data_IF_522055673969
#
_entry.id   IF_522055673969
#
_cell.length_a   1.000
_cell.length_b   1.000
_cell.length_c   1.000
_cell.angle_alpha   90.00
_cell.angle_beta   90.00
_cell.angle_gamma   90.00
#
_symmetry.space_group_name_H-M   'P 1'
#
loop_
_entity.id
_entity.type
_entity.pdbx_description
1 polymer ?
#
# COMPACT_ATOMS: atom_id res chain seq x y z
N UNK A 1 5.48 26.54 -3.07
CA UNK A 1 6.15 25.05 -3.80
C UNK A 1 7.71 25.55 -3.70
N UNK A 2 8.03 24.46 -2.38
CA UNK A 2 9.47 24.97 -2.39
C UNK A 2 9.98 24.45 -3.44
N UNK A 3 11.72 25.01 -3.61
CA UNK A 3 12.40 24.35 -4.65
C UNK A 3 12.75 23.11 -4.96
N UNK A 4 13.03 22.49 -3.51
CA UNK A 4 12.59 20.42 -3.86
C UNK A 4 11.99 19.74 -4.60
N UNK A 5 10.76 20.31 -3.88
CA UNK A 5 9.57 20.13 -4.86
C UNK A 5 9.66 19.94 -6.32
N UNK A 6 9.84 21.48 -6.32
CA UNK A 6 10.22 21.06 -8.39
C UNK A 6 10.90 20.04 -8.77
N UNK A 7 12.31 20.27 -8.44
CA UNK A 7 13.18 19.33 -8.79
C UNK A 7 12.24 17.61 -8.49
N UNK A 8 11.58 17.38 -7.45
CA UNK A 8 11.31 16.63 -7.45
C UNK A 8 9.62 15.98 -8.67
N UNK A 9 9.19 17.19 -8.92
CA UNK A 9 8.40 17.20 -10.00
C UNK A 9 8.75 16.80 -11.22
N UNK A 10 10.05 17.16 -11.82
CA UNK A 10 10.75 17.52 -12.82
C UNK A 10 11.13 15.80 -12.76
N UNK A 11 11.34 15.53 -11.65
CA UNK A 11 12.44 14.09 -11.58
C UNK A 11 10.55 13.21 -12.47
N UNK A 12 9.65 13.28 -11.98
CA UNK A 12 8.27 12.54 -12.00
C UNK A 12 8.01 12.87 -13.20
N UNK A 13 7.82 14.03 -13.83
CA UNK A 13 8.05 14.17 -15.48
C UNK A 13 8.77 13.24 -16.39
N UNK A 14 10.20 12.49 -15.56
CA UNK A 14 11.13 12.33 -16.58
C UNK A 14 10.83 10.86 -17.11
N UNK A 15 10.12 10.10 -15.47
CA UNK A 15 9.78 9.07 -15.74
C UNK A 15 8.09 8.66 -16.32
N UNK A 16 7.34 9.88 -15.62
CA UNK A 16 6.49 9.60 -16.35
C UNK A 16 5.85 9.74 -18.24
N UNK A 17 4.89 8.66 -18.76
CA UNK A 17 5.13 8.71 -20.07
C UNK A 17 3.91 10.34 -20.28
N UNK A 18 3.44 10.98 -19.73
CA UNK A 18 2.82 12.06 -19.85
C UNK A 18 3.50 13.24 -18.97
N UNK A 19 2.34 13.96 -18.72
CA UNK A 19 2.51 15.36 -17.58
C UNK A 19 1.96 15.17 -16.18
N UNK A 20 2.60 15.05 -15.04
CA UNK A 20 2.65 15.25 -13.94
C UNK A 20 2.22 16.83 -13.91
N UNK A 21 1.38 17.02 -13.22
CA UNK A 21 0.97 18.47 -12.38
C UNK A 21 0.69 18.46 -11.27
N UNK A 22 1.00 19.51 -10.31
CA UNK A 22 0.07 19.80 -8.69
C UNK A 22 -0.67 21.17 -8.67
N UNK A 23 -1.69 20.39 -7.98
CA UNK A 23 -2.21 21.86 -7.50
C UNK A 23 -2.72 22.11 -5.39
N UNK A 24 -2.27 22.92 -5.40
CA UNK A 24 -2.68 23.17 -4.13
C UNK A 24 -3.69 23.74 -3.50
N UNK A 25 -4.85 23.69 -2.83
CA UNK A 25 -6.11 24.55 -2.65
C UNK A 25 -5.47 25.31 -1.90
N UNK A 26 -6.82 26.10 -1.14
CA UNK A 26 -6.48 27.45 -0.51
C UNK A 26 -7.00 27.50 1.27
N UNK A 27 -7.17 26.37 1.95
CA UNK A 27 -7.73 26.14 3.02
C UNK A 27 -6.02 25.94 3.48
N UNK A 28 -6.63 25.71 4.95
CA UNK A 28 -5.38 26.34 6.24
C UNK A 28 -5.98 25.30 7.23
N UNK A 29 -6.26 24.52 7.56
CA UNK A 29 -7.12 23.88 8.80
C UNK A 29 -5.93 23.43 9.81
N UNK A 30 -4.76 23.52 9.88
CA UNK A 30 -3.26 23.05 10.53
C UNK A 30 -3.35 22.09 10.81
N UNK A 31 -3.98 20.86 10.11
CA UNK A 31 -4.06 19.51 10.01
C UNK A 31 -3.60 18.61 8.41
N UNK A 32 -2.16 18.09 8.86
CA UNK A 32 -1.49 17.54 8.04
C UNK A 32 -2.32 15.89 7.53
N UNK A 33 -3.09 15.51 6.66
CA UNK A 33 -3.63 14.74 5.95
C UNK A 33 -2.87 13.72 5.00
N UNK A 34 -2.25 12.94 4.99
CA UNK A 34 -1.34 12.28 3.22
C UNK A 34 -2.44 11.63 3.00
N UNK A 35 -3.42 11.25 3.33
CA UNK A 35 -4.77 10.32 2.18
C UNK A 35 -5.71 11.56 1.73
N UNK A 36 -5.44 12.74 2.07
CA UNK A 36 -6.60 13.86 1.54
C UNK A 36 -5.57 14.19 -0.08
N UNK A 37 -5.49 13.56 -0.73
CA UNK A 37 -4.50 13.83 -1.95
C UNK A 37 -5.98 13.15 -3.46
N UNK A 38 -5.81 14.43 -3.98
CA UNK A 38 -6.85 13.73 -5.24
C UNK A 38 -5.87 13.32 -6.38
N UNK A 39 -6.15 12.44 -7.00
CA UNK A 39 -5.19 11.91 -8.50
C UNK A 39 -6.19 12.15 -9.38
N UNK A 40 -6.00 12.97 -10.21
CA UNK A 40 -6.99 12.34 -11.65
C UNK A 40 -6.04 12.07 -13.05
N UNK A 41 -6.31 11.60 -14.01
CA UNK A 41 -6.10 11.27 -15.04
C UNK A 41 -6.56 12.16 -16.00
N UNK A 42 -6.12 13.00 -16.98
CA UNK A 42 -6.95 14.03 -18.20
C UNK A 42 -5.94 13.67 -19.38
N UNK A 43 -6.13 12.98 -19.74
CA UNK A 43 -5.59 12.26 -21.08
C UNK A 43 -4.19 11.93 -20.95
N UNK A 44 -3.21 12.51 -21.26
CA UNK A 44 -1.76 12.51 -21.33
C UNK A 44 -0.96 12.99 -19.65
N UNK A 45 -1.73 13.57 -18.93
CA UNK A 45 -1.72 14.63 -18.00
C UNK A 45 -1.89 13.67 -16.37
N UNK A 46 -1.39 13.89 -15.73
CA UNK A 46 -2.12 13.38 -14.14
C UNK A 46 -1.74 14.71 -13.31
N UNK A 47 -3.25 14.90 -12.96
CA UNK A 47 -3.28 15.95 -11.67
C UNK A 47 -3.21 15.37 -10.18
N UNK A 48 -2.01 15.91 -9.27
CA UNK A 48 -2.16 16.09 -7.55
C UNK A 48 -2.47 16.63 -7.02
N UNK A 49 -3.51 16.67 -6.66
CA UNK A 49 -4.28 17.61 -5.48
C UNK A 49 -3.80 17.48 -3.93
N UNK A 50 -3.70 18.64 -3.86
CA UNK A 50 -4.02 18.69 -2.40
C UNK A 50 -4.85 19.75 -1.91
N UNK A 51 -5.64 19.35 -1.22
CA UNK A 51 -7.23 20.64 -0.84
C UNK A 51 -6.63 21.46 0.07
N UNK A 52 -5.68 21.29 1.04
CA UNK A 52 -5.25 22.44 2.24
C UNK A 52 -3.70 22.78 1.92
N UNK A 53 -3.31 23.64 2.43
CA UNK A 53 -1.95 24.69 2.43
C UNK A 53 -1.09 24.34 3.51
N UNK A 54 -1.44 23.42 4.76
CA UNK A 54 -0.67 23.16 5.51
C UNK A 54 -0.06 22.00 5.73
N UNK A 55 1.19 22.12 5.30
CA UNK A 55 2.19 21.42 5.22
C UNK A 55 1.94 21.00 3.51
N UNK A 56 1.55 21.38 2.63
CA UNK A 56 1.38 21.06 1.32
C UNK A 56 2.48 20.40 0.34
N UNK A 57 3.66 21.37 0.38
CA UNK A 57 4.86 20.53 0.56
C UNK A 57 5.47 19.19 0.91
N UNK A 58 5.18 19.03 1.90
CA UNK A 58 5.43 17.87 2.30
C UNK A 58 4.18 16.39 1.81
N UNK A 59 3.00 17.08 1.72
CA UNK A 59 2.30 15.90 1.18
C UNK A 59 2.24 15.88 -0.14
N UNK A 60 2.62 16.85 -1.38
CA UNK A 60 3.18 16.63 -2.66
C UNK A 60 3.86 15.98 -2.79
N UNK A 61 5.21 16.33 -1.74
CA UNK A 61 6.46 15.33 -1.86
C UNK A 61 6.26 13.86 -2.24
N UNK A 62 5.85 13.88 -0.86
CA UNK A 62 5.18 11.90 -0.56
C UNK A 62 4.61 11.47 -1.56
N UNK A 63 3.67 12.15 -2.52
CA UNK A 63 3.11 11.76 -3.49
C UNK A 63 3.67 11.69 -4.62
N UNK A 64 4.24 12.40 -5.05
CA UNK A 64 5.88 12.55 -6.28
C UNK A 64 6.31 11.27 -5.93
N UNK A 65 7.15 11.18 -4.58
CA UNK A 65 7.84 10.03 -4.47
C UNK A 65 7.44 8.99 -4.68
N UNK A 66 6.04 8.30 -3.98
CA UNK A 66 5.08 6.99 -4.33
C UNK A 66 5.33 6.76 -6.01
N UNK A 67 4.75 8.35 -6.50
CA UNK A 67 4.80 7.86 -7.82
C UNK A 67 6.12 7.27 -8.79
N UNK A 68 7.09 8.41 -8.25
CA UNK A 68 8.70 7.89 -8.93
C UNK A 68 8.86 6.69 -8.70
N UNK A 69 8.74 6.03 -7.59
CA UNK A 69 9.11 4.81 -6.42
C UNK A 69 8.15 3.63 -7.55
N UNK A 70 6.76 3.73 -7.75
CA UNK A 70 5.98 3.39 -8.31
C UNK A 70 6.67 3.31 -10.20
N UNK A 71 6.63 3.84 -10.91
CA UNK A 71 7.38 4.31 -12.17
C UNK A 71 8.54 3.60 -12.74
N UNK A 72 9.62 3.48 -11.49
CA UNK A 72 10.82 2.70 -11.64
C UNK A 72 10.73 1.26 -11.31
N UNK A 73 9.22 0.48 -11.06
CA UNK A 73 9.39 -0.85 -10.53
C UNK A 73 10.07 -1.01 -9.49
N UNK A 74 10.40 -0.25 -8.34
CA UNK A 74 10.88 -0.23 -7.60
C UNK A 74 9.77 -1.11 -6.59
N UNK A 75 8.37 -0.08 -6.36
CA UNK A 75 7.64 -0.99 -5.25
C UNK A 75 6.30 -1.49 -6.25
N UNK A 76 6.12 -2.73 -5.62
CA UNK A 76 4.99 -3.88 -5.96
C UNK A 76 4.40 -2.87 -5.93
N UNK A 77 3.29 -2.82 -6.73
CA UNK A 77 2.05 -2.36 -7.02
C UNK A 77 0.61 -3.22 -6.68
N UNK A 78 -0.61 -2.79 -6.08
CA UNK A 78 -1.14 -3.34 -5.73
C UNK A 78 -2.80 -3.27 -7.16
N UNK A 79 -3.10 -4.32 -7.08
CA UNK A 79 -4.27 -4.68 -8.12
C UNK A 79 -5.66 -5.35 -7.81
N UNK A 80 -6.90 -4.76 -8.32
CA UNK A 80 -8.09 -5.19 -7.76
C UNK A 80 -8.99 -5.99 -8.56
N UNK A 81 -8.32 -7.41 -8.83
CA UNK A 81 -9.28 -8.06 -9.81
C UNK A 81 -9.92 -9.01 -9.57
N UNK A 82 -10.75 -8.64 -8.03
CA UNK A 82 -11.60 -9.75 -7.30
C UNK A 82 -12.53 -8.43 -7.17
N UNK A 83 -13.68 -9.24 -7.09
CA UNK A 83 -14.99 -9.10 -6.23
C UNK A 83 -15.70 -9.53 -5.60
N UNK A 84 -16.83 -9.02 -4.62
CA UNK A 84 -17.98 -9.71 -3.63
C UNK A 84 -19.29 -9.40 -4.74
N UNK A 85 -19.05 -8.93 -5.41
CA UNK A 85 -20.83 -8.36 -6.37
C UNK A 85 -21.21 -7.28 -5.10
N UNK A 86 -20.44 -6.65 -4.34
CA UNK A 86 -20.97 -5.41 -3.21
C UNK A 86 -20.34 -4.84 -3.10
N UNK A 87 -20.41 -3.54 -4.02
CA UNK A 87 -19.68 -2.29 -4.51
C UNK A 87 -19.10 -1.71 -2.89
N UNK A 88 -20.22 -1.27 -2.05
CA UNK A 88 -19.35 -0.90 -0.73
C UNK A 88 -18.52 -1.74 0.21
N UNK A 89 -18.98 -2.89 0.02
CA UNK A 89 -17.28 -3.76 0.56
C UNK A 89 -16.32 -3.78 -0.08
N UNK A 90 -16.30 -3.71 -1.56
CA UNK A 90 -15.18 -3.83 -2.37
C UNK A 90 -14.68 -2.19 -2.20
N UNK A 91 -15.34 -1.23 -2.03
CA UNK A 91 -14.96 0.03 -1.93
C UNK A 91 -13.95 0.13 -0.68
N UNK A 92 -14.38 -0.60 0.60
CA UNK A 92 -14.29 -0.83 1.77
C UNK A 92 -12.81 -1.78 1.43
N UNK A 93 -12.74 -2.58 1.40
CA UNK A 93 -11.57 -3.70 1.34
C UNK A 93 -10.81 -3.09 0.48
N UNK A 94 -10.45 -2.35 -0.59
CA UNK A 94 -9.97 -1.19 -1.85
C UNK A 94 -9.45 0.00 -0.93
N UNK A 95 -9.51 0.07 -0.39
CA UNK A 95 -9.24 1.45 0.81
C UNK A 95 -8.56 0.88 2.04
N UNK A 96 -8.75 -0.39 3.03
CA UNK A 96 -7.82 -0.57 3.59
C UNK A 96 -6.90 -1.57 3.51
N UNK A 97 -6.67 -2.26 2.36
CA UNK A 97 -5.38 -2.68 1.15
C UNK A 97 -4.29 -2.01 0.59
N UNK A 98 -5.16 -0.70 0.10
CA UNK A 98 -4.73 0.72 -0.10
C UNK A 98 -4.19 1.00 0.84
N UNK A 99 -4.44 1.39 2.40
CA UNK A 99 -3.46 2.04 3.23
C UNK A 99 -2.55 0.95 4.00
N UNK A 100 -2.89 -0.30 4.01
CA UNK A 100 -1.80 -1.03 4.45
C UNK A 100 -0.49 -1.24 3.16
N UNK A 101 -0.70 -1.16 1.66
CA UNK A 101 0.41 -0.88 0.77
C UNK A 101 0.86 0.76 1.36
N UNK A 102 0.27 1.20 1.47
CA UNK A 102 1.14 2.93 1.81
C UNK A 102 1.97 2.96 3.08
N UNK A 103 1.44 2.25 4.31
CA UNK A 103 2.22 2.26 5.39
C UNK A 103 4.04 1.76 4.75
N UNK A 104 3.94 0.38 4.45
CA UNK A 104 5.15 0.11 3.64
C UNK A 104 6.16 1.35 2.65
N UNK A 105 5.37 1.87 1.94
CA UNK A 105 5.72 2.76 1.11
C UNK A 105 6.24 4.23 1.71
N UNK A 106 5.71 4.67 2.94
CA UNK A 106 5.32 5.78 3.68
C UNK A 106 6.66 5.70 4.35
N UNK A 107 7.51 4.47 5.14
CA UNK A 107 8.76 3.89 5.61
C UNK A 107 9.73 4.57 4.50
N UNK A 108 9.65 4.23 3.08
CA UNK A 108 10.93 4.86 2.32
C UNK A 108 10.34 6.33 2.49
N UNK A 109 9.01 6.95 2.10
CA UNK A 109 9.21 8.63 1.64
C UNK A 109 9.45 9.44 2.28
N UNK A 110 8.65 9.06 4.24
CA UNK A 110 9.20 9.98 4.81
C UNK A 110 10.48 10.16 5.30
N UNK A 111 10.84 8.87 5.20
CA UNK A 111 12.88 8.81 5.50
C UNK A 111 13.29 9.81 4.38
N UNK A 112 13.02 9.84 2.97
CA UNK A 112 13.37 10.72 1.95
C UNK A 112 13.02 12.10 2.24
N UNK A 113 11.29 12.55 2.56
CA UNK A 113 11.35 13.62 2.80
C UNK A 113 12.12 14.48 4.23
N UNK A 114 12.16 13.39 4.82
CA UNK A 114 13.05 13.85 6.43
C UNK A 114 14.46 14.26 5.77
N UNK A 115 15.19 13.31 5.11
CA UNK A 115 16.74 13.84 4.52
C UNK A 115 16.45 14.88 3.73
N UNK A 116 15.62 15.75 3.09
CA UNK A 116 15.19 16.50 2.50
C UNK A 116 14.96 18.00 3.41
N UNK A 117 14.83 17.75 4.38
CA UNK A 117 14.65 18.89 5.87
C UNK A 117 12.82 19.25 5.66
N UNK A 118 11.89 18.23 5.09
CA UNK A 118 10.14 18.27 4.99
C UNK A 118 9.52 17.62 6.03
N UNK A 119 10.38 16.81 7.25
CA UNK A 119 10.19 16.49 8.06
C UNK A 119 10.39 17.37 9.46
N UNK A 120 9.52 18.31 10.51
CA UNK A 120 10.02 19.75 11.12
C UNK A 120 8.91 19.10 12.40
N UNK A 121 9.16 20.12 13.06
CA UNK A 121 8.50 19.76 15.01
C UNK A 121 7.29 20.23 14.23
N UNK A 122 6.81 21.52 13.48
CA UNK A 122 5.82 22.20 12.74
C UNK A 122 5.02 21.18 12.01
N UNK A 123 5.48 20.32 10.84
CA UNK A 123 4.97 19.27 10.18
C UNK A 123 4.48 18.01 10.73
N UNK A 124 5.09 18.02 12.05
CA UNK A 124 4.87 16.89 13.38
C UNK A 124 3.84 17.23 14.00
N UNK A 125 3.34 18.12 14.29
CA UNK A 125 2.29 18.75 14.82
C UNK A 125 1.38 19.00 13.88
N UNK A 126 1.54 19.12 13.04
CA UNK A 126 0.17 18.91 11.91
C UNK A 126 -0.44 17.72 11.54
N UNK A 127 0.66 16.76 11.34
CA UNK A 127 0.49 14.97 11.39
C UNK A 127 -0.66 14.85 12.34
N UNK A 128 0.08 15.21 13.02
CA UNK A 128 -0.67 14.43 15.28
C UNK A 128 -2.10 15.47 15.45
N UNK A 129 -2.20 16.83 15.10
CA UNK A 129 -3.44 17.29 14.78
C UNK A 129 -4.15 16.19 13.77
N UNK A 130 -3.86 15.97 12.62
CA UNK A 130 -4.40 15.43 11.97
C UNK A 130 -5.10 13.54 12.27
N UNK A 131 -4.00 13.32 12.95
CA UNK A 131 -4.50 11.48 13.46
C UNK A 131 -5.57 11.65 14.62
N UNK A 132 -5.65 13.01 15.49
CA UNK A 132 -6.33 13.18 16.88
C UNK A 132 -7.79 13.73 16.29
N UNK A 133 -7.71 14.46 14.73
CA UNK A 133 -9.23 14.72 14.18
C UNK A 133 -9.76 13.72 13.55
N UNK A 134 -9.12 12.37 13.48
CA UNK A 134 -9.58 11.58 12.52
C UNK A 134 -10.04 10.56 13.61
N UNK A 135 -9.55 10.13 14.74
CA UNK A 135 -9.76 9.19 16.01
C UNK A 135 -10.09 9.53 16.84
N UNK A 136 -11.53 8.73 17.20
CA UNK A 136 -11.67 8.85 18.92
C UNK A 136 -10.68 8.21 19.57
N UNK A 137 -10.52 8.92 20.89
CA UNK A 137 -9.83 8.26 22.17
C UNK A 137 -10.42 6.61 22.01
N UNK A 138 -9.44 5.66 22.54
CA UNK A 138 -9.63 4.24 22.54
C UNK A 138 -10.12 3.75 23.98
N UNK A 139 -11.20 3.14 23.68
CA UNK A 139 -12.53 2.93 25.15
C UNK A 139 -11.68 1.25 25.35
N UNK A 140 -11.94 0.88 26.72
CA UNK A 140 -11.36 -0.32 27.41
C UNK A 140 -12.37 -1.45 26.53
N UNK A 141 -12.77 -1.07 25.32
CA UNK A 141 -13.36 -2.37 24.97
C UNK A 141 -13.60 -1.79 23.36
N UNK A 142 -12.62 -3.03 22.72
CA UNK A 142 -13.58 -3.21 21.56
C UNK A 142 -14.26 -2.86 20.50
N UNK A 143 -14.54 -1.91 19.98
CA UNK A 143 -15.34 -1.18 18.91
C UNK A 143 -14.97 -1.22 17.70
N UNK A 144 -16.12 -0.61 16.92
CA UNK A 144 -16.44 -0.42 15.44
C UNK A 144 -15.26 0.83 14.94
N UNK A 145 -14.50 0.99 15.34
CA UNK A 145 -13.59 1.98 15.10
C UNK A 145 -12.02 1.30 15.52
N UNK A 146 -12.02 0.28 15.76
CA UNK A 146 -10.76 -0.22 16.30
C UNK A 146 -9.58 -0.74 14.79
N UNK A 147 -10.21 -0.93 13.95
CA UNK A 147 -9.73 -1.13 12.66
C UNK A 147 -9.05 -0.03 12.04
N UNK A 148 -9.94 0.84 12.02
CA UNK A 148 -9.63 2.44 12.08
C UNK A 148 -8.33 2.60 12.30
N UNK A 149 -8.34 3.20 13.65
CA UNK A 149 -7.89 3.24 15.24
C UNK A 149 -5.86 2.39 14.22
N UNK A 150 -5.94 1.12 14.23
CA UNK A 150 -4.93 0.78 14.03
C UNK A 150 -4.34 0.71 12.56
N UNK A 151 -5.32 1.11 11.49
CA UNK A 151 -4.71 1.59 10.30
C UNK A 151 -3.84 3.17 10.30
N UNK A 152 -5.01 3.43 10.60
CA UNK A 152 -4.13 5.38 11.51
C UNK A 152 -2.96 5.29 11.90
N UNK A 153 -2.55 4.45 12.85
CA UNK A 153 -1.63 4.56 13.93
C UNK A 153 -0.36 3.55 13.22
N UNK A 154 -0.90 2.64 12.34
CA UNK A 154 0.28 1.94 11.51
C UNK A 154 0.83 2.93 11.01
N UNK A 155 0.54 3.86 10.23
CA UNK A 155 0.95 4.92 9.65
C UNK A 155 1.19 6.26 10.52
N UNK A 156 1.15 6.34 11.74
CA UNK A 156 1.63 7.20 13.01
C UNK A 156 3.10 6.56 13.64
N UNK A 157 3.17 5.14 13.83
CA UNK A 157 4.04 4.58 13.89
C UNK A 157 5.22 4.61 12.78
N UNK A 158 5.36 4.55 11.69
CA UNK A 158 6.12 4.63 10.88
C UNK A 158 6.35 6.45 10.34
N UNK A 159 5.46 7.35 10.95
CA UNK A 159 6.04 8.95 10.71
C UNK A 159 6.92 8.66 12.17
N UNK A 160 6.40 8.51 13.29
CA UNK A 160 7.12 8.36 14.73
C UNK A 160 8.78 7.92 14.26
N UNK A 161 8.60 6.37 14.00
CA UNK A 161 9.87 5.99 13.65
C UNK A 161 11.01 6.62 12.71
N UNK A 162 10.56 7.21 12.02
CA UNK A 162 11.16 8.33 11.08
C UNK A 162 11.68 9.68 11.94
N UNK A 163 10.74 10.18 12.31
CA UNK A 163 11.23 11.31 13.43
C UNK A 163 12.18 10.96 14.31
N UNK A 164 12.20 10.18 14.78
CA UNK A 164 13.21 9.40 15.92
C UNK A 164 14.83 8.80 15.11
N UNK A 165 14.84 8.92 14.09
CA UNK A 165 16.19 8.50 12.79
C UNK A 165 16.48 9.99 12.52
N UNK A 166 15.84 11.01 12.81
CA UNK A 166 15.76 12.43 11.87
C UNK A 166 15.96 13.23 12.97
N UNK A 167 16.53 13.28 13.86
CA UNK A 167 16.95 14.13 14.94
C UNK A 167 15.25 14.98 15.77
N UNK A 168 14.57 14.50 15.17
CA UNK A 168 13.54 14.57 16.54
C UNK A 168 12.88 13.52 18.09
N UNK A 169 13.93 13.51 18.16
CA UNK A 169 13.02 12.25 19.41
C UNK A 169 12.95 12.71 20.28
N UNK A 170 13.01 13.68 20.94
CA UNK A 170 12.34 14.72 22.00
C UNK A 170 10.90 14.82 21.36
N UNK A 171 10.59 15.39 20.55
CA UNK A 171 9.32 15.47 20.07
C UNK A 171 8.50 14.18 19.70
N UNK A 172 8.81 13.72 19.10
CA UNK A 172 8.70 11.93 18.94
C UNK A 172 8.11 11.25 19.84
N UNK A 173 8.96 10.99 21.11
CA UNK A 173 8.70 10.98 22.71
C UNK A 173 7.10 11.25 23.39
N UNK A 174 7.30 12.80 22.80
CA UNK A 174 5.85 13.30 23.68
C UNK A 174 4.45 12.49 22.68
N UNK A 175 4.94 12.15 21.57
CA UNK A 175 3.52 12.27 20.65
C UNK A 175 3.85 10.32 20.68
N UNK A 176 4.44 9.48 20.71
CA UNK A 176 4.44 8.36 21.36
C UNK A 176 3.72 7.74 22.80
N UNK A 177 4.36 9.24 23.72
CA UNK A 177 3.24 9.02 25.21
C UNK A 177 1.92 8.81 24.80
N UNK A 178 1.51 10.12 24.21
CA UNK A 178 0.40 10.31 23.84
C UNK A 178 -0.55 9.67 22.57
N UNK A 179 0.17 8.69 21.98
CA UNK A 179 -0.98 7.62 21.09
C UNK A 179 -1.01 6.72 22.21
N UNK A 180 0.19 6.49 23.12
CA UNK A 180 0.01 5.16 23.70
C UNK A 180 -1.16 5.17 24.78
N UNK A 181 -1.29 6.67 25.37
CA UNK A 181 -2.12 6.63 26.23
C UNK A 181 -3.44 7.03 25.88
N UNK A 182 -3.87 7.54 24.45
CA UNK A 182 -4.93 7.68 23.80
C UNK A 182 -5.62 6.51 23.18
N UNK A 183 -4.73 5.92 22.79
CA UNK A 183 -5.42 4.83 22.00
C UNK A 183 -4.47 2.92 22.18
N UNK A 184 -4.15 2.94 23.74
CA UNK A 184 -3.56 1.69 24.26
C UNK A 184 -3.50 0.44 23.79
N UNK A 185 -4.68 -0.26 23.03
CA UNK A 185 -4.67 -1.48 22.36
C UNK A 185 -4.11 -1.39 21.01
N UNK A 186 -4.36 -0.43 20.04
CA UNK A 186 -4.75 -0.17 19.15
C UNK A 186 -3.17 0.02 18.91
N UNK A 187 -2.36 1.02 19.09
CA UNK A 187 -1.01 1.89 19.04
C UNK A 187 -0.34 0.57 19.51
N UNK A 188 -0.21 -0.26 20.81
CA UNK A 188 0.36 -1.48 21.27
C UNK A 188 0.77 -2.47 19.99
N UNK A 189 -0.25 -2.87 19.26
CA UNK A 189 -0.78 -3.67 18.15
C UNK A 189 0.18 -2.68 17.16
N UNK A 190 0.00 -1.58 16.53
CA UNK A 190 0.51 -0.70 15.04
C UNK A 190 1.80 -0.40 15.68
N UNK A 191 2.78 -0.82 17.09
CA UNK A 191 3.96 -0.86 17.20
C UNK A 191 4.61 -1.83 16.61
N UNK A 192 4.00 -3.22 17.12
CA UNK A 192 4.80 -4.53 17.01
C UNK A 192 4.80 -4.24 15.13
N UNK A 193 3.88 -4.18 14.25
CA UNK A 193 3.46 -4.22 13.08
C UNK A 193 4.47 -3.63 12.42
N UNK A 194 4.54 -2.72 12.73
CA UNK A 194 5.64 -1.67 12.14
C UNK A 194 7.13 -1.86 12.29
N UNK A 195 7.35 -2.09 13.69
CA UNK A 195 8.48 -2.86 13.86
C UNK A 195 9.80 -3.55 12.65
N UNK A 196 8.93 -4.19 12.21
CA UNK A 196 9.51 -5.16 10.87
C UNK A 196 9.91 -4.54 9.38
N UNK A 197 9.14 -3.48 9.39
CA UNK A 197 9.01 -2.74 8.72
C UNK A 197 10.12 -1.78 8.77
N UNK A 198 10.16 -1.12 9.73
CA UNK A 198 11.26 -0.20 10.12
C UNK A 198 12.67 -0.52 10.32
N UNK A 199 12.96 -1.70 10.31
CA UNK A 199 14.60 -2.44 10.14
C UNK A 199 14.97 -3.47 8.72
N UNK A 200 13.70 -2.92 7.90
CA UNK A 200 14.43 -3.90 6.67
C UNK A 200 14.66 -3.09 5.60
N UNK A 201 15.80 -3.30 5.02
CA UNK A 201 16.56 -2.51 3.77
C UNK A 201 15.01 -2.57 2.57
N UNK A 202 14.59 -1.65 2.64
CA UNK A 202 13.65 -1.00 1.68
C UNK A 202 14.06 -0.44 0.31
N UNK A 203 14.96 -0.55 0.15
CA UNK A 203 15.86 -0.58 -1.37
C UNK A 203 15.42 -1.75 -2.30
N UNK A 204 15.63 -2.53 -1.51
CA UNK A 204 15.09 -3.96 -2.39
C UNK A 204 13.92 -4.24 -2.57
N UNK A 205 13.23 -4.67 -3.22
CA UNK A 205 11.79 -4.63 -4.27
C UNK A 205 11.30 -5.69 -3.66
N UNK A 206 12.03 -7.02 -2.92
CA UNK A 206 11.66 -8.18 -2.74
C UNK A 206 11.49 -8.17 -1.05
N UNK A 207 12.25 -7.37 -0.52
CA UNK A 207 12.09 -6.94 0.91
C UNK A 207 11.05 -5.90 1.35
N UNK A 208 10.53 -4.97 0.16
CA UNK A 208 9.00 -4.32 0.20
C UNK A 208 8.43 -5.43 -0.14
N UNK A 209 8.09 -6.25 -1.06
CA UNK A 209 7.05 -6.92 -1.38
C UNK A 209 6.90 -7.64 0.03
N UNK A 210 7.80 -8.61 0.82
CA UNK A 210 7.96 -9.29 2.24
C UNK A 210 7.61 -8.44 2.94
N UNK A 211 7.44 -7.16 3.28
CA UNK A 211 7.03 -6.11 4.29
C UNK A 211 5.48 -5.97 4.02
N UNK A 212 5.44 -5.63 2.45
CA UNK A 212 3.52 -5.52 2.65
C UNK A 212 2.98 -7.19 2.35
N UNK A 213 3.33 -8.18 2.11
CA UNK A 213 2.26 -9.52 2.66
C UNK A 213 2.22 -9.62 4.02
N UNK A 214 3.60 -9.51 4.87
CA UNK A 214 3.89 -9.81 6.36
C UNK A 214 2.56 -8.67 7.18
N UNK A 215 2.45 -7.51 6.14
CA UNK A 215 1.65 -6.83 7.04
C UNK A 215 0.12 -7.09 6.89
N UNK A 216 -0.10 -7.32 6.00
CA UNK A 216 -1.36 -8.01 5.14
C UNK A 216 -1.58 -9.10 6.18
N UNK A 217 -1.19 -10.05 6.41
CA UNK A 217 -1.19 -11.18 7.36
C UNK A 217 -1.19 -10.60 8.44
N UNK A 218 -0.45 -9.90 8.86
CA UNK A 218 -0.39 -9.38 10.81
C UNK A 218 -1.54 -9.13 10.98
N UNK A 219 -1.89 -7.83 9.94
CA UNK A 219 -3.08 -7.14 10.58
C UNK A 219 -4.09 -8.38 10.65
N UNK A 220 -4.65 -9.28 9.63
CA UNK A 220 -5.53 -10.14 9.77
C UNK A 220 -5.57 -11.22 11.59
N UNK A 221 -4.44 -11.13 11.60
CA UNK A 221 -3.96 -11.94 12.78
C UNK A 221 -4.64 -11.38 13.97
N UNK A 222 -3.74 -9.91 13.76
CA UNK A 222 -4.57 -9.17 14.79
C UNK A 222 -5.85 -8.60 15.32
N UNK A 223 -6.45 -8.53 14.15
CA UNK A 223 -7.73 -9.03 14.08
C UNK A 223 -8.85 -9.95 14.67
N UNK A 224 -8.47 -11.08 13.87
CA UNK A 224 -8.88 -12.58 14.68
C UNK A 224 -8.70 -12.76 16.13
N UNK A 225 -7.38 -12.49 16.79
CA UNK A 225 -7.27 -12.23 17.81
C UNK A 225 -8.34 -11.70 18.87
N UNK A 226 -9.05 -10.42 18.57
CA UNK A 226 -10.13 -9.63 18.79
C UNK A 226 -11.53 -10.11 17.96
N UNK A 227 -11.79 -10.95 17.62
CA UNK A 227 -12.66 -12.08 17.07
C UNK A 227 -13.68 -10.78 16.29
N UNK A 228 -12.74 -10.09 15.24
CA UNK A 228 -13.52 -9.17 14.23
C UNK A 228 -12.94 -9.69 12.97
N UNK A 229 -13.75 -9.54 11.85
CA UNK A 229 -13.71 -10.11 10.72
C UNK A 229 -12.07 -9.51 9.73
N UNK A 230 -11.54 -10.31 9.75
CA UNK A 230 -10.25 -10.02 8.73
C UNK A 230 -10.44 -9.80 7.05
N UNK A 231 -9.70 -9.14 6.66
CA UNK A 231 -9.35 -8.63 5.63
C UNK A 231 -9.09 -9.23 4.08
N UNK A 232 -8.25 -10.24 4.72
CA UNK A 232 -8.06 -11.58 3.77
C UNK A 232 -6.91 -11.14 2.62
N UNK A 233 -6.73 -9.65 2.75
CA UNK A 233 -5.29 -9.14 2.10
C UNK A 233 -4.80 -9.79 0.74
N UNK A 234 -4.26 -10.74 1.21
CA UNK A 234 -3.39 -12.07 0.76
C UNK A 234 -4.04 -12.63 -0.91
N UNK A 235 -5.33 -12.99 -1.01
CA UNK A 235 -6.15 -13.19 -1.82
C UNK A 235 -6.79 -12.41 -2.40
N UNK A 236 -7.56 -11.25 -1.72
CA UNK A 236 -8.19 -10.05 -2.30
C UNK A 236 -7.63 -9.11 -3.22
N UNK A 237 -6.57 -8.82 -2.76
CA UNK A 237 -5.76 -8.10 -3.41
C UNK A 237 -4.33 -8.87 -4.36
N UNK A 238 -4.54 -8.29 -5.61
CA UNK A 238 -3.18 -8.96 -6.33
C UNK A 238 -2.13 -8.24 -6.17
N UNK A 239 -0.83 -8.75 -5.60
CA UNK A 239 0.16 -8.21 -5.93
C UNK A 239 1.40 -8.16 -6.92
N UNK A 240 1.83 -7.37 -7.53
CA UNK A 240 2.89 -7.36 -8.35
C UNK A 240 4.19 -8.17 -7.94
N UNK A 241 4.19 -9.36 -8.55
CA UNK A 241 5.74 -10.47 -8.24
C UNK A 241 7.04 -9.67 -8.30
N UNK A 242 7.85 -10.15 -7.60
CA UNK A 242 9.43 -9.68 -7.76
C UNK A 242 9.53 -11.05 -8.10
N UNK A 243 10.40 -11.12 -9.41
CA UNK A 243 11.44 -12.54 -9.72
C UNK A 243 12.13 -12.48 -10.68
N UNK A 244 13.00 -13.67 -10.32
CA UNK A 244 14.32 -13.76 -11.41
C UNK A 244 13.92 -14.12 -12.80
N UNK A 245 15.00 -13.89 -13.52
CA UNK A 245 14.84 -14.26 -15.07
C UNK A 245 14.51 -16.02 -14.75
N UNK A 246 15.14 -16.68 -14.00
CA UNK A 246 15.15 -17.88 -13.91
C UNK A 246 13.56 -18.38 -13.53
N UNK A 247 13.05 -17.51 -12.78
CA UNK A 247 11.19 -18.13 -12.59
C UNK A 247 10.61 -17.05 -13.51
N UNK A 248 10.78 -16.23 -14.44
CA UNK A 248 9.93 -15.80 -15.42
C UNK A 248 10.19 -16.45 -16.28
N UNK A 249 11.08 -17.40 -16.89
CA UNK A 249 11.11 -18.39 -17.96
C UNK A 249 10.94 -20.37 -17.85
N UNK A 250 10.90 -20.03 -16.40
CA UNK A 250 9.87 -21.25 -15.93
C UNK A 250 8.66 -20.97 -15.56
N UNK A 251 8.08 -22.61 -15.69
CA UNK A 251 6.70 -22.88 -15.87
C UNK A 251 5.92 -22.30 -14.91
N UNK A 252 4.75 -21.88 -15.01
CA UNK A 252 3.93 -21.25 -13.82
C UNK A 252 3.73 -22.55 -12.61
N UNK A 253 3.79 -23.49 -12.95
CA UNK A 253 3.71 -24.83 -11.39
C UNK A 253 4.78 -24.46 -10.68
N UNK A 254 6.09 -24.08 -10.79
CA UNK A 254 7.25 -24.19 -10.21
C UNK A 254 6.99 -22.57 -9.11
N UNK A 255 6.37 -21.64 -9.39
CA UNK A 255 6.43 -20.35 -8.36
C UNK A 255 5.12 -20.35 -7.52
N UNK A 256 3.81 -20.46 -8.61
CA UNK A 256 2.60 -20.07 -8.17
C UNK A 256 1.24 -22.01 -8.10
N UNK A 257 0.88 -21.83 -7.04
CA UNK A 257 -0.52 -22.55 -6.65
C UNK A 257 -1.82 -22.05 -7.38
N UNK A 258 -2.76 -22.53 -8.27
CA UNK A 258 -3.81 -21.89 -8.88
C UNK A 258 -4.89 -22.40 -7.73
N UNK A 259 -5.69 -21.50 -7.23
CA UNK A 259 -6.74 -21.58 -6.01
C UNK A 259 -7.91 -21.10 -6.59
N UNK A 260 -9.39 -22.00 -6.56
CA UNK A 260 -10.53 -21.10 -6.51
C UNK A 260 -10.87 -20.42 -5.51
N UNK A 261 -11.31 -18.78 -6.04
CA UNK A 261 -11.32 -18.02 -5.67
C UNK A 261 -13.33 -18.24 -5.01
N UNK A 262 -13.96 -17.72 -3.63
CA UNK A 262 -14.51 -17.76 -3.71
C UNK A 262 -15.48 -16.52 -3.97
N UNK A 263 -14.60 -14.86 -4.58
CA UNK A 263 -14.95 -14.39 -5.33
C UNK A 263 -14.70 -14.54 -6.40
N UNK A 264 -15.75 -13.23 -7.58
CA UNK A 264 -15.66 -13.57 -8.65
C UNK A 264 -14.45 -12.58 -9.24
N UNK A 265 -14.27 -12.73 -10.90
CA UNK A 265 -13.55 -11.48 -10.97
C UNK A 265 -14.40 -10.24 -11.23
N UNK A 266 -13.55 -9.25 -11.40
CA UNK A 266 -14.28 -7.73 -11.40
C UNK A 266 -14.62 -7.57 -12.92
N UNK A 267 -13.75 -7.88 -13.99
CA UNK A 267 -14.66 -8.02 -14.67
C UNK A 267 -15.43 -8.16 -15.75
N UNK A 268 -15.23 -9.78 -15.40
CA UNK A 268 -16.14 -10.62 -16.21
C UNK A 268 -17.38 -10.86 -15.09
N UNK A 269 -17.30 -10.60 -14.05
CA UNK A 269 -18.09 -11.10 -13.51
C UNK A 269 -18.35 -12.46 -12.90
N UNK A 270 -17.31 -13.35 -13.48
CA UNK A 270 -17.66 -15.03 -14.03
C UNK A 270 -16.67 -15.84 -12.54
N UNK A 271 -16.12 -16.82 -12.40
CA UNK A 271 -15.58 -17.57 -11.60
C UNK A 271 -14.09 -17.24 -11.55
N UNK A 272 -13.35 -16.55 -10.63
CA UNK A 272 -12.20 -16.37 -10.47
C UNK A 272 -11.67 -17.48 -9.91
N UNK A 273 -10.15 -17.67 -10.67
CA UNK A 273 -8.63 -18.41 -9.88
C UNK A 273 -8.00 -17.52 -9.42
N UNK A 274 -7.30 -17.76 -8.98
CA UNK A 274 -6.00 -16.67 -8.16
C UNK A 274 -4.51 -17.56 -8.22
N UNK A 275 -3.99 -16.64 -8.94
CA UNK A 275 -2.29 -17.85 -8.82
C UNK A 275 -1.82 -17.39 -8.08
N UNK A 276 -1.95 -17.95 -6.19
CA UNK A 276 -0.83 -17.33 -5.09
C UNK A 276 0.58 -18.33 -5.21
N UNK A 277 0.80 -17.21 -4.89
CA UNK A 277 2.72 -17.78 -5.09
C UNK A 277 2.97 -18.39 -3.78
N UNK A 278 3.83 -19.43 -4.02
CA UNK A 278 4.24 -20.33 -3.42
C UNK A 278 5.08 -20.38 -2.13
N UNK A 279 6.00 -18.95 -2.36
CA UNK A 279 7.12 -18.64 -1.54
C UNK A 279 6.20 -18.02 -0.24
N UNK A 280 5.24 -16.86 -0.01
CA UNK A 280 4.56 -15.99 0.17
C UNK A 280 2.97 -15.90 0.19
N UNK A 281 2.36 -17.02 -0.49
CA UNK A 281 0.95 -17.15 0.08
C UNK A 281 0.32 -15.68 -0.56
N UNK A 282 0.25 -15.02 -1.31
CA UNK A 282 -0.04 -13.69 -1.79
C UNK A 282 -0.21 -14.01 -3.22
N UNK A 283 -1.97 -13.53 -3.58
CA UNK A 283 -2.23 -13.71 -5.08
C UNK A 283 -1.04 -12.82 -5.62
N UNK A 284 -0.59 -13.17 -6.67
CA UNK A 284 -0.27 -12.10 -8.18
C UNK A 284 -1.00 -12.23 -9.17
N UNK A 285 -1.85 -13.26 -9.64
CA UNK A 285 -2.89 -12.90 -10.67
C UNK A 285 -4.13 -13.40 -10.49
N UNK A 286 -5.25 -13.03 -11.63
CA UNK A 286 -6.24 -13.38 -11.62
C UNK A 286 -6.78 -14.00 -12.86
N UNK A 287 -7.51 -15.64 -13.11
CA UNK A 287 -7.12 -16.13 -14.70
C UNK A 287 -9.07 -16.33 -13.91
N UNK A 288 -9.69 -16.10 -15.30
CA UNK A 288 -11.32 -16.67 -15.36
C UNK A 288 -11.53 -18.32 -16.21
N UNK A 289 -11.57 -19.32 -15.70
CA UNK A 289 -11.53 -20.27 -16.86
C UNK A 289 -12.87 -20.34 -17.82
N UNK A 290 -12.39 -21.41 -18.91
CA UNK A 290 -13.40 -21.33 -20.11
C UNK A 290 -14.73 -21.77 -19.44
N UNK A 291 -16.23 -21.05 -19.85
CA UNK A 291 -17.59 -21.43 -18.97
C UNK A 291 -17.59 -23.12 -19.55
N UNK A 292 -17.10 -23.66 -20.70
CA UNK A 292 -17.68 -24.21 -20.69
C UNK A 292 -16.58 -25.53 -19.97
N UNK A 293 -17.61 -26.35 -19.33
CA UNK A 293 -16.74 -27.46 -18.40
C UNK A 293 -15.35 -28.28 -18.40
N UNK A 294 -16.06 -28.89 -19.64
CA UNK A 294 -15.58 -29.79 -20.50
C UNK A 294 -13.86 -29.42 -21.35
N UNK A 295 -13.37 -28.30 -21.17
CA UNK A 295 -12.41 -27.54 -21.48
C UNK A 295 -11.87 -27.39 -20.19
N UNK A 296 -12.08 -27.23 -19.11
CA UNK A 296 -11.28 -26.42 -18.05
C UNK A 296 -10.09 -26.99 -17.65
N UNK A 297 -10.14 -29.02 -17.78
CA UNK A 297 -9.02 -29.78 -17.28
C UNK A 297 -7.85 -29.09 -18.44
N UNK A 298 -8.27 -28.70 -19.46
CA UNK A 298 -7.63 -28.55 -20.29
C UNK A 298 -6.99 -27.37 -20.27
N UNK A 299 -7.61 -26.56 -20.04
CA UNK A 299 -6.98 -24.74 -19.77
C UNK A 299 -5.77 -25.11 -18.38
N UNK A 300 -6.37 -26.02 -17.40
CA UNK A 300 -5.30 -25.83 -16.03
C UNK A 300 -4.03 -26.38 -16.46
N UNK A 301 -4.28 -27.48 -17.39
CA UNK A 301 -2.91 -28.42 -17.58
C UNK A 301 -2.44 -27.40 -18.53
N UNK A 302 -2.43 -26.70 -19.30
CA UNK A 302 -1.61 -25.62 -20.05
C UNK A 302 -1.17 -24.11 -19.23
N UNK A 303 -2.69 -23.74 -18.66
CA UNK A 303 -1.68 -22.79 -17.66
C UNK A 303 -0.78 -23.03 -16.81
N UNK A 304 -0.56 -24.22 -16.14
CA UNK A 304 0.44 -24.66 -15.45
C UNK A 304 1.37 -24.80 -16.05
N UNK A 305 2.02 -24.95 -17.00
CA UNK A 305 3.12 -25.35 -18.16
C UNK A 305 3.58 -24.04 -19.04
N UNK A 306 2.75 -22.95 -19.02
CA UNK A 306 2.91 -21.70 -19.74
C UNK A 306 3.90 -21.07 -18.52
N UNK A 307 4.98 -20.65 -19.33
CA UNK A 307 6.02 -19.69 -18.70
C UNK A 307 5.53 -18.33 -18.17
N UNK A 308 5.92 -18.34 -16.74
CA UNK A 308 5.28 -17.09 -15.60
C UNK A 308 5.23 -15.91 -16.81
N UNK A 309 6.34 -15.65 -17.55
CA UNK A 309 6.84 -14.04 -18.35
C UNK A 309 5.64 -14.37 -19.52
N UNK A 310 5.23 -15.28 -20.03
CA UNK A 310 4.21 -15.60 -21.30
C UNK A 310 2.76 -15.09 -20.61
N UNK A 311 2.75 -15.71 -18.94
CA UNK A 311 1.18 -15.58 -18.34
C UNK A 311 0.96 -13.94 -18.40
N UNK A 312 1.99 -13.45 -17.60
CA UNK A 312 1.78 -12.34 -17.18
C UNK A 312 1.91 -11.19 -18.16
N UNK A 313 2.88 -11.26 -19.21
CA UNK A 313 2.09 -11.02 -20.84
C UNK A 313 1.32 -10.90 -20.78
N UNK A 314 -0.11 -12.02 -21.02
CA UNK A 314 -0.94 -11.90 -21.65
C UNK A 314 -2.29 -11.54 -20.81
N UNK A 315 -1.77 -11.50 -19.61
CA UNK A 315 -2.69 -10.56 -18.65
C UNK A 315 -2.34 -9.27 -18.65
N UNK A 316 -1.57 -8.95 -19.00
CA UNK A 316 -0.80 -7.54 -18.83
C UNK A 316 -0.54 -7.26 -17.82
N UNK A 317 -0.21 -7.90 -16.71
CA UNK A 317 0.29 -7.50 -15.84
C UNK A 317 1.88 -7.05 -15.28
N UNK A 318 2.05 -6.45 -14.66
CA UNK A 318 3.38 -5.88 -14.58
C UNK A 318 4.39 -6.73 -13.59
N UNK A 319 5.33 -6.96 -13.50
CA UNK A 319 6.23 -7.55 -12.66
C UNK A 319 7.62 -7.07 -12.19
N UNK A 320 8.00 -6.97 -11.25
CA UNK A 320 9.57 -6.45 -11.01
C UNK A 320 10.60 -7.59 -11.05
N UNK A 321 11.80 -7.38 -12.26
CA UNK A 321 13.03 -8.17 -12.41
C UNK A 321 13.71 -8.05 -11.24
N UNK A 322 14.14 -9.07 -10.44
CA UNK A 322 15.09 -8.73 -9.36
C UNK A 322 16.73 -8.86 -9.90
N UNK A 323 16.93 -8.12 -9.82
CA UNK A 323 18.87 -7.72 -10.01
C UNK A 323 19.80 -8.96 -9.20
#
# INVERSE_FOLDING_TARGET
>A
MDQKIKVLLEQANQVYPGTVMTRVGQDHDGQLRVDRVQQSALADRLLIEVPDQTEADFVLGNELLKLILSLNGIVPQIYFALTFNDEKLDQQLIAIASRLHKVVLHAITYDQLAKQGFLTAETAQAYFAGVQDELTVENAKVDGEHLWRLLTLLDAQVFLATMVKNDLGETAQKWSDQLAQDYPQANAVAVKLVEPIMVADLKDSRQIRQQIVRLFTAVDESLAAVELPTVNANQYVTLTPVLSQRQLDGPVTNVYEIFHSEMTDFQTKEKAYVGIGKQDQQNTFVVTPPENEADRPKFFTELYQTSVKDLLTQLKLPYILRQ
#
